data_IF_054865304929
#
_entry.id   IF_054865304929
#
_cell.length_a   1.000
_cell.length_b   1.000
_cell.length_c   1.000
_cell.angle_alpha   90.00
_cell.angle_beta   90.00
_cell.angle_gamma   90.00
#
_symmetry.space_group_name_H-M   'P 1'
#
loop_
_entity.id
_entity.type
_entity.pdbx_description
1 polymer ?
#
# COMPACT_ATOMS: atom_id res chain seq x y z
N UNK A 1 -71.07 -22.52 -1.16
CA UNK A 1 -69.82 -22.63 -0.48
C UNK A 1 -68.96 -21.87 -1.09
N UNK A 2 -68.46 -20.80 -0.11
CA UNK A 2 -67.61 -19.26 -0.65
C UNK A 2 -66.01 -19.48 0.07
N UNK A 3 -65.14 -19.90 -0.94
CA UNK A 3 -64.16 -20.28 -0.81
C UNK A 3 -63.34 -18.72 -0.80
N UNK A 4 -62.69 -18.38 0.39
CA UNK A 4 -61.77 -17.11 0.73
C UNK A 4 -60.50 -17.50 0.32
N UNK A 5 -59.74 -17.20 -0.48
CA UNK A 5 -58.49 -17.30 -0.76
C UNK A 5 -57.74 -16.20 0.23
N UNK A 6 -56.54 -16.29 0.88
CA UNK A 6 -55.94 -15.33 1.82
C UNK A 6 -54.67 -15.51 0.65
N UNK A 7 -54.30 -14.22 0.55
CA UNK A 7 -52.89 -13.87 -0.45
C UNK A 7 -52.00 -13.30 0.67
N UNK A 8 -51.21 -14.25 1.48
CA UNK A 8 -49.63 -13.75 2.33
C UNK A 8 -48.73 -12.91 1.43
N UNK A 9 -49.08 -12.10 1.58
CA UNK A 9 -47.58 -11.11 0.98
C UNK A 9 -46.34 -11.53 2.04
N UNK A 10 -45.30 -12.12 0.83
CA UNK A 10 -44.23 -12.27 2.08
C UNK A 10 -43.57 -10.59 1.75
N UNK A 11 -43.20 -10.02 2.83
CA UNK A 11 -42.52 -9.03 2.48
C UNK A 11 -41.15 -9.12 2.97
N UNK A 12 -40.25 -9.14 1.73
CA UNK A 12 -38.57 -9.89 1.74
C UNK A 12 -37.98 -8.48 2.01
N UNK A 13 -37.73 -8.20 2.96
CA UNK A 13 -36.83 -7.22 3.90
C UNK A 13 -34.95 -7.37 3.55
N UNK A 14 -34.89 -6.68 2.66
CA UNK A 14 -33.00 -6.59 2.22
C UNK A 14 -32.81 -5.75 3.13
N UNK A 15 -31.96 -6.73 3.77
CA UNK A 15 -31.18 -6.02 4.89
C UNK A 15 -29.48 -5.88 3.99
N UNK A 16 -29.31 -4.07 4.50
CA UNK A 16 -28.16 -3.50 3.79
C UNK A 16 -27.22 -4.33 4.60
N UNK A 17 -26.17 -4.86 3.14
CA UNK A 17 -24.69 -5.65 3.49
C UNK A 17 -24.07 -4.37 4.66
N UNK A 18 -23.44 -4.88 5.63
CA UNK A 18 -23.06 -4.22 6.26
C UNK A 18 -21.54 -3.57 5.56
N UNK A 19 -21.28 -2.53 5.50
CA UNK A 19 -20.13 -2.11 4.89
C UNK A 19 -19.15 -2.18 6.06
N UNK A 20 -17.87 -2.93 4.96
CA UNK A 20 -16.42 -3.18 5.56
C UNK A 20 -16.00 -1.56 6.50
N UNK A 21 -16.43 -1.99 7.67
CA UNK A 21 -16.00 -0.62 8.54
C UNK A 21 -14.36 -0.86 9.10
N UNK A 22 -13.36 -1.72 8.67
CA UNK A 22 -11.99 -1.22 8.75
C UNK A 22 -11.34 -0.15 8.45
N UNK A 23 -10.57 0.54 8.73
CA UNK A 23 -9.97 1.75 8.61
C UNK A 23 -9.15 1.52 7.21
N UNK A 24 -9.69 3.28 6.24
CA UNK A 24 -9.15 3.81 5.19
C UNK A 24 -7.49 3.59 4.82
N UNK A 25 -7.31 3.21 3.74
CA UNK A 25 -6.10 3.50 3.73
C UNK A 25 -5.48 4.44 3.85
N UNK A 26 -5.92 5.57 3.87
CA UNK A 26 -5.92 6.85 4.39
C UNK A 26 -5.66 7.19 5.67
N UNK A 27 -5.97 6.19 6.17
CA UNK A 27 -6.09 6.63 8.41
C UNK A 27 -5.53 5.86 8.25
N UNK A 28 -4.98 4.41 7.84
CA UNK A 28 -3.65 4.20 8.04
C UNK A 28 -2.51 4.66 7.96
N UNK A 29 -2.01 5.05 6.56
CA UNK A 29 -0.95 5.78 6.13
C UNK A 29 -0.90 6.88 7.21
N UNK A 30 -1.93 7.49 7.47
CA UNK A 30 -1.70 9.12 8.73
C UNK A 30 -1.25 8.32 9.90
N UNK A 31 -2.06 7.90 10.23
CA UNK A 31 -1.47 6.98 11.56
C UNK A 31 0.09 6.52 12.08
N UNK A 32 0.78 6.04 10.71
CA UNK A 32 1.98 5.54 10.58
C UNK A 32 3.02 6.83 9.85
N UNK A 33 2.09 7.83 9.84
CA UNK A 33 3.08 9.15 9.77
C UNK A 33 3.59 9.04 7.73
N UNK A 34 3.22 8.01 7.25
CA UNK A 34 3.23 8.04 5.95
C UNK A 34 3.49 8.68 4.72
N UNK A 35 3.05 10.04 4.80
CA UNK A 35 2.76 11.17 3.72
C UNK A 35 3.90 11.76 3.66
N UNK A 36 4.28 12.10 2.84
CA UNK A 36 5.29 12.95 2.21
C UNK A 36 6.86 12.13 1.76
N UNK A 37 7.89 12.79 1.74
CA UNK A 37 8.85 12.62 1.03
C UNK A 37 9.98 11.97 2.28
N UNK A 38 10.83 10.94 1.51
CA UNK A 38 11.37 9.77 2.02
C UNK A 38 12.69 9.49 1.71
N UNK A 39 13.86 9.58 1.73
CA UNK A 39 15.12 9.05 1.29
C UNK A 39 16.23 8.40 2.36
N UNK A 40 17.15 7.61 1.77
CA UNK A 40 18.59 7.94 2.99
C UNK A 40 19.04 8.79 3.09
N UNK A 41 19.25 9.50 2.20
CA UNK A 41 19.63 11.04 2.43
C UNK A 41 18.98 11.72 1.91
N UNK A 42 18.36 12.91 2.49
CA UNK A 42 17.33 14.24 2.02
C UNK A 42 17.52 15.31 1.06
N UNK A 43 19.28 15.20 1.57
CA UNK A 43 19.70 16.42 0.69
C UNK A 43 20.60 15.72 -0.29
N UNK A 44 21.01 14.72 -0.49
CA UNK A 44 21.82 13.69 -2.08
C UNK A 44 20.24 14.04 -2.96
N UNK A 45 20.76 13.74 -4.25
CA UNK A 45 20.45 13.73 -5.02
C UNK A 45 19.85 11.97 -5.17
N UNK A 46 18.45 11.87 -6.19
CA UNK A 46 18.31 10.70 -6.43
C UNK A 46 18.82 9.35 -6.80
N UNK A 47 19.10 8.77 -6.55
CA UNK A 47 19.44 7.26 -6.91
C UNK A 47 18.79 6.22 -6.52
N UNK A 48 19.57 4.94 -7.09
CA UNK A 48 19.18 3.61 -6.84
C UNK A 48 19.54 3.27 -5.71
N UNK A 49 20.78 3.86 -4.70
CA UNK A 49 21.00 3.63 -3.35
C UNK A 49 20.47 4.55 -2.74
N UNK A 50 20.19 6.00 -3.04
CA UNK A 50 19.11 6.61 -2.86
C UNK A 50 17.97 6.68 -2.75
N UNK A 51 16.88 6.31 -2.85
CA UNK A 51 15.59 6.27 -3.70
C UNK A 51 14.81 7.03 -3.16
N UNK A 52 14.24 8.69 -3.72
CA UNK A 52 13.76 9.91 -3.28
C UNK A 52 11.95 9.14 -3.36
N UNK A 53 11.42 8.85 -1.95
CA UNK A 53 9.75 7.91 -2.31
C UNK A 53 9.01 9.12 -2.27
N UNK A 54 8.39 9.64 -2.60
CA UNK A 54 7.11 10.84 -2.39
C UNK A 54 6.02 9.91 -1.99
N UNK A 55 5.27 9.86 -1.16
CA UNK A 55 3.42 9.55 -0.53
C UNK A 55 2.69 10.66 -0.68
N UNK A 56 1.59 10.27 -0.97
CA UNK A 56 0.36 11.76 -1.77
C UNK A 56 -0.67 10.69 -2.42
N UNK A 57 -2.04 11.35 -1.99
CA UNK A 57 -2.88 11.25 -2.06
C UNK A 57 -3.75 12.40 -3.19
N UNK A 58 -3.23 12.56 -4.43
CA UNK A 58 -3.61 12.99 -5.68
C UNK A 58 -4.89 13.36 -5.78
N UNK A 59 -5.78 12.53 -5.34
CA UNK A 59 -7.29 12.30 -5.58
C UNK A 59 -7.72 11.66 -3.99
N UNK A 60 -8.88 12.09 -3.22
CA UNK A 60 -9.37 11.61 -2.30
C UNK A 60 -9.85 10.44 -2.24
N UNK A 61 -9.20 9.67 -1.39
CA UNK A 61 -9.10 7.90 -0.75
C UNK A 61 -7.74 7.57 -1.85
N UNK A 62 -7.39 8.16 -2.69
CA UNK A 62 -6.59 7.47 -3.86
C UNK A 62 -4.84 7.40 -3.05
N UNK A 63 -4.14 6.98 -2.36
CA UNK A 63 -2.63 6.86 -2.09
C UNK A 63 -1.95 6.38 -2.88
N UNK A 64 -1.10 6.83 -3.49
CA UNK A 64 -0.01 6.76 -4.30
C UNK A 64 1.36 6.81 -3.68
N UNK A 65 2.47 6.12 -4.14
CA UNK A 65 3.35 6.23 -3.73
C UNK A 65 4.38 6.17 -4.74
N UNK A 66 5.04 7.30 -5.23
CA UNK A 66 5.94 7.62 -6.60
C UNK A 66 7.53 7.09 -5.78
N UNK A 67 8.17 6.35 -6.10
CA UNK A 67 9.70 6.02 -6.17
C UNK A 67 10.49 6.88 -7.57
N UNK A 68 11.81 7.90 -7.18
CA UNK A 68 12.25 8.33 -8.20
C UNK A 68 13.66 7.73 -7.76
N UNK A 69 14.54 7.37 -8.57
CA UNK A 69 15.60 6.58 -8.59
C UNK A 69 16.94 7.07 -9.34
N UNK A 70 16.86 8.83 -10.26
CA UNK A 70 17.77 9.56 -10.95
C UNK A 70 17.27 9.46 -12.35
N UNK A 71 18.09 10.09 -13.02
CA UNK A 71 17.35 10.91 -14.39
C UNK A 71 17.94 9.30 -15.04
N UNK A 72 18.06 8.40 -14.46
CA UNK A 72 18.34 7.25 -15.73
C UNK A 72 17.80 6.09 -15.41
N UNK A 73 16.82 6.23 -14.79
CA UNK A 73 15.56 5.17 -14.38
C UNK A 73 14.48 5.37 -14.53
N UNK A 74 13.42 4.54 -14.97
CA UNK A 74 12.30 4.94 -15.05
C UNK A 74 11.80 5.10 -13.32
N UNK A 75 10.70 6.03 -13.37
CA UNK A 75 9.64 6.27 -12.26
C UNK A 75 9.30 4.91 -11.90
N UNK A 76 9.08 4.17 -10.42
CA UNK A 76 8.84 3.11 -10.17
C UNK A 76 7.03 4.21 -9.52
N UNK A 77 5.89 3.83 -10.07
CA UNK A 77 4.67 3.99 -9.31
C UNK A 77 4.14 2.96 -8.49
N UNK A 78 3.44 3.62 -7.40
CA UNK A 78 2.78 2.22 -6.68
C UNK A 78 1.30 3.00 -6.24
N UNK A 79 0.21 2.48 -6.86
CA UNK A 79 -1.48 2.50 -6.01
C UNK A 79 -1.62 1.42 -4.95
N UNK A 80 -1.72 2.03 -4.09
CA UNK A 80 -2.34 1.46 -2.85
C UNK A 80 -3.49 0.95 -2.31
N UNK A 81 -4.12 -0.26 -2.64
CA UNK A 81 -5.40 -0.91 -2.46
C UNK A 81 -5.81 -1.05 -1.49
N UNK A 82 -5.03 -1.50 -0.25
CA UNK A 82 -5.38 -1.97 1.08
C UNK A 82 -4.36 -1.51 1.90
N UNK A 83 -4.27 -1.46 3.07
CA UNK A 83 -3.43 -1.25 4.28
C UNK A 83 -4.36 -1.58 5.68
N UNK A 84 -3.41 -2.62 6.19
CA UNK A 84 -3.43 -2.59 7.62
C UNK A 84 -2.29 -2.77 8.54
N UNK A 85 -2.84 -2.12 9.94
CA UNK A 85 -1.66 -2.54 10.97
C UNK A 85 -1.45 -4.28 11.32
N UNK A 86 -0.30 -4.27 11.38
CA UNK A 86 0.16 -5.74 12.11
C UNK A 86 0.61 -5.08 13.33
N UNK A 87 1.58 -4.35 13.51
CA UNK A 87 2.04 -3.98 14.64
C UNK A 87 1.60 -2.54 14.90
N UNK A 88 2.42 -1.69 16.14
CA UNK A 88 1.98 -0.65 16.71
C UNK A 88 3.38 -0.04 15.44
N UNK A 89 4.54 -0.91 15.25
CA UNK A 89 5.85 -0.21 13.91
C UNK A 89 5.46 -1.17 12.63
N UNK A 90 4.83 -2.10 12.32
CA UNK A 90 4.59 -2.76 11.13
C UNK A 90 3.01 -2.58 10.42
N UNK A 91 3.01 -2.46 9.32
CA UNK A 91 1.75 -2.58 8.26
C UNK A 91 2.31 -3.07 7.28
N UNK A 92 0.70 -3.71 6.83
CA UNK A 92 1.08 -4.90 5.14
C UNK A 92 0.30 -3.60 4.37
N UNK A 93 0.67 -3.82 3.43
CA UNK A 93 -0.05 -2.83 2.05
C UNK A 93 -0.19 -3.74 0.86
N UNK A 94 -1.61 -3.89 0.17
CA UNK A 94 -1.58 -4.49 -1.09
C UNK A 94 -1.58 -3.25 -1.96
N UNK A 95 -0.60 -3.37 -3.02
CA UNK A 95 -0.65 -2.32 -4.08
C UNK A 95 -0.57 -2.93 -5.74
N UNK A 96 -0.85 -1.80 -6.47
CA UNK A 96 -0.74 -2.25 -7.81
C UNK A 96 0.78 -1.31 -7.98
N UNK A 97 1.93 -1.86 -8.28
CA UNK A 97 3.13 -1.17 -9.24
C UNK A 97 2.66 -1.09 -10.56
N UNK A 98 3.02 0.15 -11.04
CA UNK A 98 3.25 0.90 -12.67
C UNK A 98 1.61 0.79 -12.49
N UNK A 99 0.57 0.91 -12.14
CA UNK A 99 -0.85 0.83 -12.57
C UNK A 99 -0.94 1.51 -14.03
N UNK A 100 -1.58 0.95 -14.71
CA UNK A 100 -2.22 1.24 -16.62
C UNK A 100 -1.08 1.29 -17.26
N UNK A 101 -0.11 0.33 -16.91
CA UNK A 101 1.26 -0.01 -17.75
C UNK A 101 1.32 -1.37 -18.21
N UNK A 102 1.78 -1.51 -19.16
CA UNK A 102 1.83 -3.10 -19.60
C UNK A 102 3.23 -3.84 -18.79
N UNK A 103 3.70 -3.32 -17.62
CA UNK A 103 4.28 -4.48 -16.52
C UNK A 103 3.48 -3.58 -15.44
N UNK A 104 2.38 -3.62 -15.03
CA UNK A 104 1.53 -3.62 -13.85
C UNK A 104 1.44 -4.92 -13.82
N UNK A 105 1.83 -4.72 -12.20
CA UNK A 105 1.85 -5.73 -11.43
C UNK A 105 1.41 -5.94 -10.42
N UNK A 106 0.33 -7.18 -9.48
CA UNK A 106 -0.28 -6.80 -7.81
C UNK A 106 0.93 -6.87 -7.33
N UNK A 107 1.24 -6.58 -5.94
CA UNK A 107 2.22 -6.61 -4.88
C UNK A 107 2.19 -6.56 -3.75
N UNK A 108 2.39 -7.49 -2.64
CA UNK A 108 1.87 -7.39 -1.34
C UNK A 108 3.17 -7.06 -0.64
N UNK A 109 3.38 -6.19 0.33
CA UNK A 109 4.06 -5.35 1.05
C UNK A 109 4.49 -5.64 2.47
N UNK A 110 5.23 -5.58 3.45
CA UNK A 110 5.45 -5.04 4.73
C UNK A 110 6.55 -3.82 4.84
N UNK A 111 5.93 -2.65 5.38
CA UNK A 111 7.31 -1.85 6.27
C UNK A 111 7.27 -1.92 7.59
N UNK A 112 8.46 -1.89 7.82
CA UNK A 112 8.52 -1.04 9.73
C UNK A 112 8.70 0.20 9.37
N UNK A 113 7.99 0.59 10.41
CA UNK A 113 8.31 2.14 10.43
C UNK A 113 7.87 2.48 12.20
N UNK A 114 9.21 3.44 11.87
CA UNK A 114 9.51 3.49 13.42
C UNK A 114 10.96 4.43 13.87
N UNK A 115 10.49 5.57 14.43
CA UNK A 115 11.35 6.50 14.95
C UNK A 115 12.21 7.15 13.60
N UNK A 116 10.69 7.78 12.71
CA UNK A 116 10.75 8.53 11.77
C UNK A 116 11.52 8.18 10.59
N UNK A 117 11.57 6.85 10.46
CA UNK A 117 12.47 5.91 9.61
C UNK A 117 11.35 4.87 8.98
N UNK A 118 11.48 4.50 7.38
CA UNK A 118 10.81 3.26 7.17
C UNK A 118 11.79 2.44 6.04
N UNK A 119 11.78 1.34 6.48
CA UNK A 119 12.20 -0.12 5.73
C UNK A 119 11.05 -0.85 4.92
N UNK A 120 11.45 -1.65 3.91
CA UNK A 120 10.40 -2.91 3.42
C UNK A 120 10.94 -3.91 4.40
N UNK A 121 10.14 -4.58 4.73
CA UNK A 121 10.16 -6.10 5.12
C UNK A 121 10.28 -7.17 4.75
N UNK A 122 9.05 -6.74 3.82
CA UNK A 122 8.41 -8.03 2.48
C UNK A 122 7.96 -7.46 1.50
N UNK A 123 8.45 -8.24 0.62
CA UNK A 123 7.84 -7.95 -0.96
C UNK A 123 7.50 -8.91 -1.74
N UNK A 124 6.55 -9.40 -2.42
CA UNK A 124 6.17 -10.57 -2.90
C UNK A 124 5.14 -10.17 -4.31
N UNK A 125 5.43 -10.40 -5.58
CA UNK A 125 4.12 -10.29 -6.95
C UNK A 125 3.03 -11.31 -6.19
N UNK A 126 1.89 -11.37 -6.61
CA UNK A 126 0.67 -11.66 -6.19
C UNK A 126 0.83 -12.85 -7.51
N UNK A 127 0.63 -14.51 -6.66
CA UNK A 127 1.21 -15.71 -7.15
C UNK A 127 2.40 -15.73 -8.11
N UNK A 128 3.04 -14.42 -7.40
CA UNK A 128 5.03 -14.87 -7.86
C UNK A 128 5.62 -14.68 -6.83
N UNK A 129 7.14 -14.56 -6.81
CA UNK A 129 8.40 -15.22 -6.75
C UNK A 129 8.26 -13.98 -5.20
N UNK A 130 8.73 -14.20 -4.14
CA UNK A 130 9.09 -13.40 -2.98
C UNK A 130 10.49 -12.77 -3.47
N UNK A 131 10.12 -11.28 -3.05
CA UNK A 131 11.51 -10.45 -3.46
C UNK A 131 12.16 -9.73 -2.24
N UNK A 132 11.52 -9.53 -1.72
CA UNK A 132 12.28 -9.26 -0.04
C UNK A 132 11.54 -9.90 0.76
N UNK A 133 12.67 -10.87 1.96
CA UNK A 133 11.97 -11.32 2.83
C UNK A 133 12.88 -10.85 4.00
N UNK A 134 12.23 -10.38 5.68
CA UNK A 134 13.16 -10.09 6.78
C UNK A 134 13.55 -8.76 6.48
N UNK A 135 13.39 -8.27 5.53
CA UNK A 135 14.17 -6.44 5.00
C UNK A 135 15.46 -6.98 4.45
N UNK A 136 15.74 -8.00 3.86
CA UNK A 136 16.69 -8.74 2.41
C UNK A 136 15.98 -8.56 1.30
N UNK A 137 16.56 -7.64 0.20
CA UNK A 137 16.22 -7.93 -0.96
C UNK A 137 17.11 -9.50 -1.56
N UNK A 138 16.07 -10.57 -1.98
CA UNK A 138 16.58 -11.75 -2.12
C UNK A 138 17.70 -12.08 -3.42
N UNK A 139 17.20 -10.98 -4.55
CA UNK A 139 17.86 -10.73 -5.71
C UNK A 139 19.62 -10.71 -5.39
N UNK A 140 20.16 -9.63 -4.70
CA UNK A 140 21.15 -9.12 -4.39
C UNK A 140 21.41 -9.47 -3.15
N UNK A 141 21.27 -10.08 -2.00
CA UNK A 141 21.28 -10.29 -0.73
C UNK A 141 21.56 -9.26 0.10
N UNK A 142 21.16 -8.08 -0.20
CA UNK A 142 21.53 -6.60 0.48
C UNK A 142 20.25 -6.66 1.22
N UNK A 143 20.52 -5.59 2.21
CA UNK A 143 19.57 -4.88 3.03
C UNK A 143 18.91 -4.14 2.33
N UNK A 144 17.13 -3.86 2.26
CA UNK A 144 16.14 -2.80 1.34
C UNK A 144 17.02 -1.34 2.61
N UNK A 145 16.97 -0.75 1.85
CA UNK A 145 17.05 0.81 1.99
C UNK A 145 16.09 1.41 3.67
N UNK A 146 17.39 1.76 4.12
CA UNK A 146 16.26 2.57 5.29
C UNK A 146 16.40 4.17 5.13
N UNK A 147 14.62 4.13 4.97
CA UNK A 147 14.68 5.53 4.55
C UNK A 147 14.41 6.97 5.64
N UNK A 148 14.44 7.72 5.59
CA UNK A 148 13.73 8.47 6.45
C UNK A 148 13.11 9.96 6.01
N UNK A 149 11.93 10.10 7.23
CA UNK A 149 11.50 11.53 6.68
C UNK A 149 12.41 12.37 6.29
N UNK A 150 11.88 13.29 4.89
CA UNK A 150 12.25 14.40 4.86
C UNK A 150 11.29 15.69 5.02
N UNK A 151 11.99 16.53 5.66
CA UNK A 151 11.09 18.05 6.33
C UNK A 151 11.36 18.69 5.01
#
# INVERSE_FOLDING_TARGET
>A
MRIALIFVLAFVTNLPAAADTGPSVEQVFREFGLFGTWATNCKGPATPANPRVTIGMPTAGVVIEDHDLGTDYARNRYSVLAARRITAERLAVDVIFQPGSPGEERQKLEFLVRDGTRRTMFNQTDGGPVRVKGGIALARGGKTPLLRKCE
#
